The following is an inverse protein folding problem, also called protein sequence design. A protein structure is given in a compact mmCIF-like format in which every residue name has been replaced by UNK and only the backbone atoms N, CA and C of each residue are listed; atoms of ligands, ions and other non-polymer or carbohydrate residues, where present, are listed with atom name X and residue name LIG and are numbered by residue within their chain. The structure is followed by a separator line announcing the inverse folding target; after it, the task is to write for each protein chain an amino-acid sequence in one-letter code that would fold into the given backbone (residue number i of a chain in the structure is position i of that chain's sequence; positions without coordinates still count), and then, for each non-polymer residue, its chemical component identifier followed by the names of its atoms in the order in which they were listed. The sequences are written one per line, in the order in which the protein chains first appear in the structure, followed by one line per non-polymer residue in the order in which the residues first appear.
data_IF_642080025162
#
_entry.id   IF_642080025162
#
_cell.length_a   1.000
_cell.length_b   1.000
_cell.length_c   1.000
_cell.angle_alpha   90.00
_cell.angle_beta   90.00
_cell.angle_gamma   90.00
#
_symmetry.space_group_name_H-M   'P 1'
#
loop_
_entity.id
_entity.type
_entity.pdbx_description
1 polymer ?
#
# COMPACT_ATOMS: atom_id res chain seq x y z
N UNK A 1 -20.59 47.48 69.28
CA UNK A 1 -20.40 48.00 67.78
C UNK A 1 -20.83 47.33 66.68
N UNK A 2 -21.96 46.51 66.22
CA UNK A 2 -22.87 47.55 65.07
C UNK A 2 -22.34 46.97 63.66
N UNK A 3 -22.46 46.47 62.63
CA UNK A 3 -24.39 46.37 63.34
C UNK A 3 -24.73 44.89 61.90
N UNK A 4 -25.54 43.83 61.96
CA UNK A 4 -26.98 44.47 61.48
C UNK A 4 -27.06 43.43 60.15
N UNK A 5 -27.76 42.06 60.21
CA UNK A 5 -29.39 42.07 59.95
C UNK A 5 -29.35 42.08 58.18
N UNK A 6 -30.01 41.44 57.77
CA UNK A 6 -30.88 40.13 57.90
C UNK A 6 -31.71 39.72 56.79
N UNK A 7 -32.19 38.26 56.93
CA UNK A 7 -33.18 37.62 56.13
C UNK A 7 -33.10 37.24 54.41
N UNK A 8 -34.05 36.01 53.79
CA UNK A 8 -35.22 35.86 54.73
C UNK A 8 -35.49 34.33 53.41
N UNK A 9 -35.98 33.36 53.98
CA UNK A 9 -36.59 32.21 54.03
C UNK A 9 -36.76 31.40 52.54
N UNK A 10 -37.53 30.38 52.33
CA UNK A 10 -37.24 29.44 51.50
C UNK A 10 -39.40 29.55 51.53
N UNK A 11 -39.74 29.51 50.10
CA UNK A 11 -41.38 29.36 49.83
C UNK A 11 -41.18 28.27 48.99
N UNK A 12 -42.57 27.29 49.87
CA UNK A 12 -42.60 25.72 49.55
C UNK A 12 -44.52 26.05 48.93
N UNK A 13 -44.44 25.14 47.85
CA UNK A 13 -45.89 25.08 47.24
C UNK A 13 -46.76 25.87 46.57
N UNK A 14 -47.44 25.50 45.33
CA UNK A 14 -48.23 24.21 44.65
C UNK A 14 -48.45 24.32 43.51
N UNK A 15 -49.31 23.30 42.94
CA UNK A 15 -50.42 22.47 41.75
C UNK A 15 -49.82 23.18 40.54
N UNK A 16 -50.32 21.98 39.64
CA UNK A 16 -51.22 21.71 39.35
C UNK A 16 -50.94 20.34 37.67
N UNK A 17 -50.97 19.10 37.90
CA UNK A 17 -52.21 18.48 36.78
C UNK A 17 -52.04 18.11 35.42
N UNK A 18 -51.27 17.01 34.95
CA UNK A 18 -52.47 16.23 34.20
C UNK A 18 -51.49 15.47 33.53
N UNK A 19 -51.45 13.97 34.11
CA UNK A 19 -52.06 12.97 34.08
C UNK A 19 -52.97 12.90 32.54
N UNK A 20 -52.76 12.09 31.43
CA UNK A 20 -52.79 10.33 31.87
C UNK A 20 -52.43 9.59 30.46
N UNK A 21 -52.37 8.55 30.63
CA UNK A 21 -52.48 7.35 29.90
C UNK A 21 -52.38 6.90 28.18
N UNK A 22 -51.68 5.55 28.48
CA UNK A 22 -51.98 4.43 27.42
C UNK A 22 -51.50 4.79 25.54
N UNK A 23 -51.50 3.65 25.04
CA UNK A 23 -50.89 2.57 25.06
C UNK A 23 -49.43 1.62 24.05
N UNK A 24 -49.39 0.53 24.37
CA UNK A 24 -48.36 -0.40 24.16
C UNK A 24 -48.27 -0.36 22.24
N UNK A 25 -47.26 -0.12 21.63
CA UNK A 25 -47.51 -1.20 20.45
C UNK A 25 -46.07 -1.64 20.21
N UNK A 26 -45.90 -2.68 20.07
CA UNK A 26 -45.33 -3.61 19.43
C UNK A 26 -45.35 -3.45 18.07
N UNK A 27 -43.99 -3.08 17.41
CA UNK A 27 -43.93 -3.38 15.70
C UNK A 27 -42.39 -4.03 15.47
N UNK A 28 -42.38 -5.16 15.91
CA UNK A 28 -41.40 -6.19 15.55
C UNK A 28 -41.49 -5.87 14.04
N UNK A 29 -40.11 -5.95 13.55
CA UNK A 29 -39.17 -5.41 12.32
C UNK A 29 -37.92 -6.21 12.33
N UNK A 30 -38.62 -7.75 11.84
CA UNK A 30 -37.45 -8.83 11.18
C UNK A 30 -37.07 -8.25 9.98
N UNK A 31 -36.30 -7.74 9.66
CA UNK A 31 -35.49 -7.85 8.41
C UNK A 31 -34.82 -8.87 8.08
N UNK A 32 -34.92 -9.90 7.80
CA UNK A 32 -33.72 -11.34 7.41
C UNK A 32 -32.52 -9.94 6.53
N UNK A 33 -31.37 -11.40 6.88
CA UNK A 33 -30.67 -11.76 6.41
C UNK A 33 -29.96 -11.10 4.96
N UNK A 34 -28.68 -10.26 5.13
CA UNK A 34 -28.23 -9.91 3.99
C UNK A 34 -26.38 -9.59 4.53
N UNK A 35 -25.93 -10.90 4.50
CA UNK A 35 -24.43 -10.70 4.74
C UNK A 35 -24.39 -10.02 3.73
N UNK A 36 -23.27 -8.89 3.91
CA UNK A 36 -22.49 -8.08 2.71
C UNK A 36 -21.05 -9.23 2.95
N UNK A 37 -21.32 -9.61 2.11
CA UNK A 37 -20.37 -10.66 1.32
C UNK A 37 -20.20 -9.37 0.34
N UNK A 38 -19.20 -9.17 0.65
CA UNK A 38 -18.21 -7.85 -0.50
C UNK A 38 -18.05 -8.99 -1.50
N UNK A 39 -18.41 -9.73 -2.60
CA UNK A 39 -18.69 -10.40 -3.36
C UNK A 39 -17.10 -10.26 -4.03
N UNK A 40 -16.00 -10.65 -3.05
CA UNK A 40 -15.03 -10.64 -4.16
C UNK A 40 -15.15 -11.13 -5.87
N UNK A 41 -15.62 -10.17 -6.35
CA UNK A 41 -15.44 -10.62 -7.55
C UNK A 41 -14.44 -11.17 -7.98
N UNK A 42 -14.36 -12.54 -7.80
CA UNK A 42 -12.70 -13.17 -8.44
C UNK A 42 -12.69 -12.84 -9.97
N UNK A 43 -11.63 -11.97 -10.52
CA UNK A 43 -11.43 -11.23 -11.73
C UNK A 43 -11.29 -13.13 -12.66
N UNK A 44 -12.17 -13.22 -13.46
CA UNK A 44 -12.05 -14.82 -14.27
C UNK A 44 -11.40 -14.95 -15.30
N UNK A 45 -9.78 -15.93 -14.58
CA UNK A 45 -9.06 -15.46 -15.78
C UNK A 45 -9.38 -15.81 -17.40
N UNK A 46 -9.03 -15.67 -18.35
CA UNK A 46 -9.38 -16.20 -20.12
C UNK A 46 -8.62 -17.58 -19.65
N UNK A 47 -9.42 -18.38 -20.34
CA UNK A 47 -8.77 -19.85 -20.85
C UNK A 47 -7.52 -19.71 -21.10
N UNK A 48 -6.37 -20.22 -20.70
CA UNK A 48 -5.09 -20.42 -21.00
C UNK A 48 -4.33 -19.71 -20.37
N UNK A 49 -4.68 -18.48 -19.59
CA UNK A 49 -3.24 -17.98 -18.92
C UNK A 49 -3.41 -18.45 -17.23
N UNK A 50 -2.73 -19.35 -16.98
CA UNK A 50 -2.19 -19.44 -15.61
C UNK A 50 -1.83 -18.37 -14.74
N UNK A 51 -2.78 -17.81 -13.27
CA UNK A 51 -2.52 -16.76 -12.87
C UNK A 51 -1.08 -15.87 -12.31
N UNK A 52 -0.35 -17.41 -12.59
CA UNK A 52 1.38 -16.73 -12.42
C UNK A 52 1.97 -16.74 -13.71
N UNK A 53 1.83 -17.20 -14.75
CA UNK A 53 1.99 -16.68 -15.83
C UNK A 53 2.47 -15.23 -16.35
N UNK A 54 3.29 -14.75 -17.07
CA UNK A 54 4.05 -13.38 -16.78
C UNK A 54 2.54 -12.72 -17.70
N UNK A 55 2.04 -13.30 -18.91
CA UNK A 55 0.46 -12.62 -19.90
C UNK A 55 -0.48 -12.62 -18.61
N UNK A 56 -0.79 -13.15 -17.74
CA UNK A 56 -1.61 -13.22 -16.73
C UNK A 56 -1.62 -12.37 -15.36
N UNK A 57 -0.38 -12.18 -15.08
CA UNK A 57 0.20 -11.34 -14.16
C UNK A 57 0.49 -9.92 -14.89
N UNK A 58 0.66 -9.66 -16.18
CA UNK A 58 0.11 -8.15 -16.52
C UNK A 58 -1.18 -7.68 -16.88
N UNK A 59 -1.83 -8.75 -17.52
CA UNK A 59 -2.89 -8.94 -17.86
C UNK A 59 -3.89 -8.02 -16.27
N UNK A 60 -3.80 -8.72 -14.95
CA UNK A 60 -3.94 -8.77 -13.91
C UNK A 60 -4.22 -7.00 -13.12
N UNK A 61 -2.34 -6.65 -13.65
CA UNK A 61 -2.21 -5.12 -13.09
C UNK A 61 -3.07 -4.49 -14.04
N UNK A 62 -2.96 -4.53 -15.49
CA UNK A 62 -3.65 -3.68 -16.73
C UNK A 62 -4.90 -3.98 -16.16
N UNK A 63 -5.43 -4.96 -15.94
CA UNK A 63 -7.60 -4.93 -15.16
C UNK A 63 -7.85 -4.20 -14.20
N UNK A 64 -6.66 -3.89 -13.17
CA UNK A 64 -6.36 -3.38 -11.72
C UNK A 64 -6.55 -1.80 -12.08
N UNK A 65 -5.23 -1.36 -13.40
CA UNK A 65 -5.55 -0.27 -13.27
C UNK A 65 -6.78 0.65 -14.46
N UNK A 66 -7.30 -0.06 -15.22
CA UNK A 66 -8.82 -0.05 -15.54
C UNK A 66 -9.92 0.08 -14.72
N UNK A 67 -9.87 -0.71 -13.42
CA UNK A 67 -11.03 -0.21 -12.46
C UNK A 67 -10.47 0.64 -11.41
N UNK A 68 -9.26 0.62 -11.05
CA UNK A 68 -8.97 1.66 -10.07
C UNK A 68 -9.40 3.30 -10.80
N UNK A 69 -9.12 3.33 -12.43
CA UNK A 69 -9.53 4.73 -13.06
C UNK A 69 -10.82 4.96 -12.92
N UNK A 70 -11.79 3.71 -12.97
CA UNK A 70 -13.08 3.92 -13.20
C UNK A 70 -14.00 3.93 -11.93
N UNK A 71 -13.51 3.23 -11.07
CA UNK A 71 -13.86 3.22 -9.71
C UNK A 71 -13.65 3.70 -8.53
N UNK A 72 -11.95 4.03 -8.10
CA UNK A 72 -11.10 4.46 -7.56
C UNK A 72 -11.57 5.91 -7.04
N UNK A 73 -11.04 6.62 -5.98
CA UNK A 73 -11.40 8.26 -5.62
C UNK A 73 -10.20 8.91 -7.29
N UNK A 74 -11.07 10.09 -7.18
CA UNK A 74 -10.56 10.88 -8.52
C UNK A 74 -9.37 11.45 -7.99
N UNK A 75 -9.28 12.25 -6.59
CA UNK A 75 -8.35 13.02 -5.98
C UNK A 75 -7.53 12.36 -6.38
N UNK A 76 -5.90 13.09 -6.63
CA UNK A 76 -4.70 12.01 -5.92
C UNK A 76 -4.27 12.62 -4.51
N UNK A 77 -3.83 11.64 -3.84
CA UNK A 77 -3.03 12.19 -3.07
C UNK A 77 -1.47 11.98 -3.03
N UNK A 78 -0.88 13.14 -2.82
CA UNK A 78 0.93 13.06 -2.47
C UNK A 78 1.18 12.60 -1.24
N UNK A 79 2.38 11.65 -1.44
CA UNK A 79 3.27 10.88 -0.66
C UNK A 79 4.73 11.81 -0.58
N UNK A 80 5.59 11.27 0.25
CA UNK A 80 6.55 12.17 0.18
C UNK A 80 7.39 10.86 0.45
N UNK A 81 8.82 11.21 -0.48
CA UNK A 81 9.58 9.58 -0.22
C UNK A 81 10.93 10.82 0.03
N UNK A 82 11.68 10.10 1.24
CA UNK A 82 13.08 11.48 1.85
C UNK A 82 14.06 10.69 1.77
N UNK A 83 15.12 11.03 1.06
CA UNK A 83 16.54 11.10 1.58
C UNK A 83 17.01 10.76 2.83
N UNK A 84 17.32 9.80 3.27
CA UNK A 84 17.87 9.87 4.64
C UNK A 84 18.98 9.22 5.02
N UNK A 85 20.20 9.45 6.01
CA UNK A 85 21.64 8.86 6.32
C UNK A 85 21.46 7.67 6.11
N UNK A 86 22.66 6.94 5.67
CA UNK A 86 22.06 5.80 5.20
C UNK A 86 21.98 4.84 4.40
N UNK A 87 20.94 5.16 3.23
CA UNK A 87 20.81 5.00 2.10
C UNK A 87 22.00 5.37 0.87
N UNK A 88 22.25 5.16 0.14
CA UNK A 88 23.16 5.05 -1.07
C UNK A 88 22.21 6.51 -2.15
N UNK A 89 22.65 7.58 -2.12
CA UNK A 89 21.98 8.85 -2.33
C UNK A 89 21.79 8.31 -4.15
N UNK A 90 22.46 7.96 -4.66
CA UNK A 90 22.13 7.54 -6.23
C UNK A 90 21.20 6.30 -6.34
N UNK A 91 20.93 5.21 -5.65
CA UNK A 91 19.74 4.30 -5.32
C UNK A 91 18.66 4.63 -5.18
N UNK A 92 18.62 5.60 -4.02
CA UNK A 92 17.35 6.28 -3.51
C UNK A 92 16.84 7.32 -4.42
N UNK A 93 17.52 8.07 -5.38
CA UNK A 93 16.98 9.45 -6.07
C UNK A 93 16.76 8.25 -7.53
N UNK A 94 17.17 7.18 -7.94
CA UNK A 94 16.86 6.56 -9.19
C UNK A 94 15.61 5.95 -8.74
N UNK A 95 15.28 5.20 -7.80
CA UNK A 95 13.56 4.81 -7.60
C UNK A 95 12.93 5.75 -6.85
N UNK A 96 12.94 6.77 -6.57
CA UNK A 96 12.36 8.17 -6.14
C UNK A 96 11.69 8.49 -7.05
N UNK A 97 12.68 8.95 -8.65
CA UNK A 97 12.23 9.71 -9.61
C UNK A 97 11.62 8.59 -10.48
N UNK A 98 11.81 6.98 -10.23
CA UNK A 98 11.33 6.45 -11.07
C UNK A 98 10.01 6.35 -10.78
N UNK A 99 9.52 6.28 -9.64
CA UNK A 99 8.08 6.29 -9.03
C UNK A 99 7.33 7.46 -9.24
N UNK A 100 8.15 8.82 -9.40
CA UNK A 100 7.65 10.19 -9.61
C UNK A 100 7.13 9.62 -10.62
N UNK A 101 8.08 9.36 -11.99
CA UNK A 101 7.31 9.57 -13.21
C UNK A 101 6.26 8.45 -13.85
N UNK A 102 6.03 7.28 -12.44
CA UNK A 102 4.82 6.96 -13.06
C UNK A 102 4.02 7.58 -12.16
N UNK A 103 4.06 8.19 -11.08
CA UNK A 103 2.79 8.67 -10.42
C UNK A 103 2.36 10.04 -11.27
N UNK A 104 2.96 10.60 -12.39
CA UNK A 104 2.85 11.76 -13.52
C UNK A 104 2.37 11.27 -14.24
N UNK A 105 3.17 10.14 -14.74
CA UNK A 105 2.10 9.41 -15.91
C UNK A 105 0.95 9.03 -15.51
N UNK A 106 0.15 8.80 -14.13
CA UNK A 106 -0.85 8.70 -13.63
C UNK A 106 -0.84 6.98 -13.93
N UNK A 107 0.12 6.82 -13.36
CA UNK A 107 -0.09 4.84 -13.36
C UNK A 107 0.51 4.24 -11.87
N UNK A 108 0.43 5.55 -10.82
CA UNK A 108 0.68 4.77 -9.49
C UNK A 108 -0.65 4.57 -8.88
N UNK A 109 -1.34 3.99 -8.33
CA UNK A 109 -2.39 4.02 -7.71
C UNK A 109 -2.55 2.75 -6.42
N UNK A 110 -3.31 3.09 -4.99
CA UNK A 110 -3.23 2.29 -4.02
C UNK A 110 -3.83 1.30 -4.60
N UNK A 111 -2.64 0.20 -4.59
CA UNK A 111 -3.03 -1.19 -4.51
C UNK A 111 -4.24 -1.92 -3.85
N UNK A 112 -5.39 -3.33 -4.17
CA UNK A 112 -5.44 -4.26 -2.84
C UNK A 112 -5.25 -4.56 -1.41
N UNK A 113 -5.46 -4.32 -0.58
CA UNK A 113 -5.05 -4.70 0.74
C UNK A 113 -5.85 -6.02 1.63
N UNK A 114 -5.62 -7.13 1.11
CA UNK A 114 -4.07 -7.50 1.11
C UNK A 114 -3.39 -7.81 0.07
N UNK A 115 -2.35 -7.44 -0.27
CA UNK A 115 -1.64 -7.53 -1.57
C UNK A 115 -1.65 -9.10 -1.61
N UNK A 116 -1.20 -9.58 -2.90
CA UNK A 116 -1.50 -10.87 -3.23
C UNK A 116 0.17 -11.53 -2.99
N UNK A 117 0.59 -12.86 -2.24
CA UNK A 117 1.55 -13.25 -1.86
C UNK A 117 2.92 -13.15 -3.20
N UNK A 118 4.11 -12.98 -2.86
CA UNK A 118 5.31 -12.84 -3.53
C UNK A 118 5.53 -13.95 -4.01
N UNK A 119 5.43 -14.28 -5.28
CA UNK A 119 6.42 -15.53 -5.76
C UNK A 119 7.89 -15.76 -5.75
N UNK A 120 7.84 -16.85 -4.50
CA UNK A 120 9.45 -16.72 -4.35
C UNK A 120 10.32 -17.81 -5.11
N UNK A 121 9.95 -18.61 -5.84
CA UNK A 121 10.38 -19.02 -7.06
C UNK A 121 10.97 -18.02 -7.92
N UNK A 122 10.34 -17.22 -8.18
CA UNK A 122 10.68 -16.01 -9.26
C UNK A 122 11.87 -14.85 -8.58
N UNK A 123 11.78 -14.88 -7.41
CA UNK A 123 13.00 -14.22 -7.20
C UNK A 123 14.52 -15.10 -6.91
N UNK A 124 14.17 -16.48 -6.38
CA UNK A 124 15.40 -16.90 -6.63
C UNK A 124 15.99 -17.52 -7.90
N UNK A 125 14.89 -17.50 -9.07
CA UNK A 125 15.17 -17.93 -10.65
C UNK A 125 15.80 -16.67 -10.75
N UNK A 126 15.26 -15.06 -10.67
CA UNK A 126 16.38 -13.98 -10.80
C UNK A 126 17.32 -13.96 -10.19
N UNK A 127 17.74 -14.25 -9.08
CA UNK A 127 18.76 -14.25 -8.54
C UNK A 127 19.87 -15.20 -9.17
N UNK A 128 19.57 -16.06 -9.39
CA UNK A 128 20.35 -17.25 -10.53
C UNK A 128 21.00 -16.72 -11.50
N UNK A 129 19.86 -16.16 -12.31
CA UNK A 129 19.89 -15.48 -13.89
C UNK A 129 20.85 -14.55 -14.30
N UNK A 130 21.21 -13.96 -12.89
CA UNK A 130 21.73 -13.08 -12.34
C UNK A 130 23.42 -13.11 -11.80
N UNK A 131 23.43 -14.45 -10.88
CA UNK A 131 24.61 -14.50 -10.87
C UNK A 131 25.37 -14.96 -11.70
N UNK A 132 24.88 -15.90 -12.90
CA UNK A 132 24.60 -16.98 -14.13
C UNK A 132 25.51 -15.67 -15.23
N UNK A 133 24.24 -14.72 -15.33
CA UNK A 133 25.08 -13.66 -16.55
C UNK A 133 26.68 -12.78 -15.59
N UNK A 134 26.64 -12.41 -14.33
CA UNK A 134 27.74 -12.03 -13.71
C UNK A 134 29.28 -13.27 -14.14
N UNK A 135 29.19 -13.96 -13.78
CA UNK A 135 29.91 -15.09 -14.19
C UNK A 135 30.33 -15.01 -15.38
N UNK A 136 29.66 -15.21 -16.23
CA UNK A 136 29.94 -15.20 -18.18
C UNK A 136 30.34 -14.24 -18.36
N UNK A 137 29.96 -12.84 -17.82
CA UNK A 137 30.77 -11.25 -18.89
C UNK A 137 31.78 -11.28 -17.62
N UNK A 138 32.07 -11.94 -16.74
CA UNK A 138 33.25 -11.54 -15.59
C UNK A 138 34.11 -12.64 -15.05
N UNK A 139 33.73 -13.72 -15.36
CA UNK A 139 34.21 -15.00 -14.67
C UNK A 139 35.61 -15.33 -14.79
N UNK A 140 35.57 -15.41 -16.55
CA UNK A 140 37.34 -15.17 -16.83
C UNK A 140 38.46 -13.91 -16.84
N UNK A 141 37.43 -13.14 -17.14
CA UNK A 141 38.50 -11.99 -17.44
C UNK A 141 38.44 -11.29 -16.41
N UNK A 142 37.82 -11.26 -15.04
CA UNK A 142 37.46 -10.64 -13.98
C UNK A 142 37.61 -11.54 -12.47
N UNK A 143 37.78 -12.74 -12.57
CA UNK A 143 37.54 -13.73 -11.62
C UNK A 143 36.88 -12.51 -9.95
N UNK A 144 37.78 -11.47 -9.87
CA UNK A 144 38.00 -10.93 -8.32
C UNK A 144 36.51 -10.51 -7.98
N UNK A 145 36.09 -9.42 -9.29
CA UNK A 145 35.18 -8.50 -9.94
C UNK A 145 33.94 -9.53 -9.75
N UNK A 146 33.49 -10.76 -10.22
CA UNK A 146 32.90 -11.39 -10.86
C UNK A 146 32.44 -11.76 -9.21
N UNK A 147 33.58 -12.73 -8.04
CA UNK A 147 33.08 -12.55 -6.91
C UNK A 147 33.00 -11.79 -6.48
N UNK A 148 33.16 -10.72 -5.89
CA UNK A 148 32.46 -9.38 -5.32
C UNK A 148 30.80 -9.14 -5.56
N UNK A 149 30.69 -9.19 -6.79
CA UNK A 149 29.25 -8.37 -7.70
C UNK A 149 27.84 -9.56 -7.03
N UNK A 150 28.57 -11.11 -7.11
CA UNK A 150 28.06 -12.00 -6.80
C UNK A 150 27.67 -11.88 -4.52
N UNK A 151 28.93 -11.66 -4.38
CA UNK A 151 28.81 -11.50 -2.86
C UNK A 151 27.78 -10.53 -2.21
N UNK A 152 27.75 -9.53 -3.17
CA UNK A 152 26.75 -8.58 -2.98
C UNK A 152 25.44 -8.32 -3.00
N UNK A 153 25.10 -9.56 -3.87
CA UNK A 153 23.62 -10.16 -4.31
C UNK A 153 23.46 -11.16 -2.86
N UNK A 154 24.33 -12.05 -2.23
CA UNK A 154 24.38 -13.02 -1.91
C UNK A 154 24.25 -12.90 -0.11
N UNK A 155 24.88 -11.65 -0.13
CA UNK A 155 25.51 -11.47 1.50
C UNK A 155 24.43 -10.63 2.23
N UNK A 156 23.16 -10.02 1.99
CA UNK A 156 21.90 -9.45 1.87
C UNK A 156 22.19 -8.42 2.12
N UNK A 157 23.08 -7.73 1.94
CA UNK A 157 23.66 -6.42 1.37
C UNK A 157 22.81 -6.05 0.33
N UNK A 158 22.24 -5.90 -0.37
CA UNK A 158 21.20 -5.96 -1.62
C UNK A 158 19.46 -7.40 -1.84
N UNK A 159 19.02 -6.33 -1.93
CA UNK A 159 17.69 -7.30 -2.00
C UNK A 159 16.82 -6.77 -3.36
N UNK A 160 16.04 -8.04 -3.17
CA UNK A 160 15.55 -7.79 -5.04
C UNK A 160 14.36 -7.05 -4.66
N UNK A 161 14.22 -5.69 -5.35
CA UNK A 161 13.05 -4.67 -5.22
C UNK A 161 12.70 -4.69 -6.40
N UNK A 162 10.55 -3.94 -6.23
CA UNK A 162 9.89 -4.02 -7.62
C UNK A 162 10.48 -2.44 -7.86
N UNK A 163 10.09 -2.22 -9.31
CA UNK A 163 10.77 -0.83 -9.77
C UNK A 163 9.73 0.15 -9.63
N UNK A 164 8.12 -0.62 -9.79
CA UNK A 164 7.37 -0.06 -9.65
C UNK A 164 6.51 -1.07 -8.43
N UNK A 165 6.71 -0.32 -7.06
CA UNK A 165 6.08 -0.84 -6.01
C UNK A 165 4.25 -1.64 -6.40
N UNK A 166 4.81 -2.77 -5.77
CA UNK A 166 3.31 -3.64 -5.41
C UNK A 166 1.76 -3.06 -4.81
N UNK A 167 2.33 -2.29 -4.00
CA UNK A 167 1.46 -1.32 -2.71
C UNK A 167 0.94 -0.23 -3.77
N UNK A 168 1.88 0.41 -5.00
CA UNK A 168 1.20 1.44 -5.94
C UNK A 168 0.85 0.53 -7.21
N UNK A 169 0.16 -0.85 -7.12
CA UNK A 169 -0.28 -1.45 -8.64
C UNK A 169 0.91 -1.89 -9.55
N UNK A 170 2.13 -2.10 -9.18
CA UNK A 170 2.76 -2.70 -9.22
C UNK A 170 2.81 -4.32 -10.04
N UNK A 171 3.15 -5.18 -10.78
CA UNK A 171 2.96 -6.48 -11.19
C UNK A 171 4.13 -7.05 -10.65
N UNK A 172 4.32 -8.05 -10.02
CA UNK A 172 5.62 -8.89 -9.72
C UNK A 172 5.69 -10.06 -10.75
N UNK A 173 6.29 -9.61 -11.56
CA UNK A 173 6.82 -9.38 -13.06
C UNK A 173 8.22 -9.46 -12.73
N UNK A 174 9.73 -10.88 -13.20
CA UNK A 174 10.59 -10.57 -13.47
C UNK A 174 11.45 -9.41 -14.23
N UNK A 175 10.50 -8.57 -15.03
CA UNK A 175 10.80 -7.17 -15.67
C UNK A 175 10.78 -5.88 -14.82
N UNK A 176 9.62 -6.33 -13.60
CA UNK A 176 9.84 -5.43 -12.60
C UNK A 176 10.63 -5.82 -11.58
N UNK A 177 11.36 -6.47 -11.83
CA UNK A 177 12.47 -6.86 -10.38
C UNK A 177 13.72 -6.42 -10.98
N UNK A 178 14.27 -5.57 -10.03
CA UNK A 178 15.83 -5.03 -9.19
C UNK A 178 16.67 -5.25 -8.33
N UNK A 179 17.93 -5.35 -8.02
CA UNK A 179 18.29 -5.20 -7.01
C UNK A 179 18.53 -3.79 -6.69
N UNK A 180 18.18 -3.44 -5.14
CA UNK A 180 18.56 -2.28 -4.26
C UNK A 180 18.73 -2.43 -3.61
N UNK A 181 19.65 -1.69 -2.65
CA UNK A 181 20.35 -1.33 -1.38
C UNK A 181 19.06 -1.86 -0.23
N UNK A 182 19.75 -2.91 0.63
CA UNK A 182 18.54 -3.50 1.37
C UNK A 182 18.01 -2.38 2.58
N UNK A 183 19.08 -1.24 3.46
CA UNK A 183 18.11 -0.66 3.99
C UNK A 183 17.47 0.24 3.39
N UNK A 184 18.00 0.68 2.06
CA UNK A 184 16.99 1.88 0.57
C UNK A 184 15.67 0.96 0.58
N UNK A 185 16.21 -0.39 0.34
CA UNK A 185 14.52 -1.09 0.25
C UNK A 185 13.66 -0.60 0.91
N UNK A 186 14.06 -1.27 2.33
CA UNK A 186 13.41 -1.56 3.58
C UNK A 186 12.15 0.05 4.16
N UNK A 187 13.28 1.16 3.91
CA UNK A 187 13.30 2.08 4.40
C UNK A 187 12.24 3.32 3.67
N UNK A 188 12.61 2.87 2.05
CA UNK A 188 11.51 3.61 0.83
C UNK A 188 10.02 2.78 1.45
N UNK A 189 9.76 1.58 1.25
CA UNK A 189 8.98 0.68 0.91
C UNK A 189 7.54 0.42 2.23
N UNK A 190 8.45 0.24 3.15
CA UNK A 190 7.85 0.15 4.82
C UNK A 190 7.95 1.02 5.58
N UNK A 191 8.64 2.25 5.86
CA UNK A 191 8.65 2.93 6.70
C UNK A 191 8.24 4.60 5.92
N UNK A 192 8.56 4.71 4.52
CA UNK A 192 7.69 5.82 3.82
C UNK A 192 6.54 5.15 3.41
N UNK A 193 6.29 4.22 2.48
CA UNK A 193 5.23 5.03 1.35
C UNK A 193 3.75 3.67 2.27
N UNK A 194 4.52 2.61 2.92
CA UNK A 194 3.20 2.24 3.64
C UNK A 194 2.55 2.71 4.64
N UNK A 195 3.00 3.69 5.76
CA UNK A 195 2.31 4.37 6.41
C UNK A 195 1.66 5.44 5.48
N UNK A 196 2.12 5.97 4.36
CA UNK A 196 1.17 6.92 4.54
C UNK A 196 0.54 6.87 3.11
N UNK A 197 0.05 5.36 2.75
CA UNK A 197 -0.95 4.96 1.71
C UNK A 197 -1.69 3.90 2.56
N UNK A 198 -1.68 3.39 3.78
CA UNK A 198 -1.94 1.94 4.56
C UNK A 198 -3.74 2.22 4.53
N UNK A 199 -4.15 3.48 5.03
CA UNK A 199 -5.95 3.87 5.47
C UNK A 199 -6.52 4.40 4.16
N UNK A 200 -5.84 5.02 3.24
CA UNK A 200 -6.01 5.28 1.65
C UNK A 200 -7.03 4.14 1.12
N UNK A 201 -8.23 4.45 0.29
CA UNK A 201 -8.91 3.65 -0.09
C UNK A 201 -8.51 2.84 -1.76
N UNK A 202 -8.64 1.71 -1.71
CA UNK A 202 -8.56 0.78 -3.09
C UNK A 202 -8.69 1.81 -4.16
N UNK A 203 -7.65 1.79 -5.19
CA UNK A 203 -7.31 2.40 -6.24
C UNK A 203 -7.74 3.90 -6.16
N UNK A 204 -7.15 4.67 -5.17
CA UNK A 204 -6.63 6.11 -4.64
C UNK A 204 -5.38 6.33 -5.55
N UNK A 205 -5.21 7.86 -6.57
CA UNK A 205 -4.11 7.98 -7.75
C UNK A 205 -3.01 8.67 -6.77
N UNK A 206 -2.03 8.23 -6.64
CA UNK A 206 -0.65 8.64 -5.97
C UNK A 206 0.32 9.42 -6.89
N UNK A 207 0.57 10.53 -5.92
CA UNK A 207 1.83 11.24 -6.68
C UNK A 207 2.66 11.26 -5.46
N UNK A 208 4.31 11.88 -6.25
CA UNK A 208 5.37 11.37 -5.46
C UNK A 208 5.97 12.76 -5.08
N UNK A 209 6.37 13.16 -4.18
CA UNK A 209 7.28 14.61 -4.01
C UNK A 209 8.52 13.77 -3.18
N UNK A 210 9.36 14.33 -4.36
CA UNK A 210 11.06 14.15 -3.59
C UNK A 210 11.31 14.88 -3.04
N UNK A 211 11.95 14.48 -1.41
CA UNK A 211 12.33 15.20 -0.29
C UNK A 211 14.23 14.70 -0.44
N UNK A 212 15.01 15.70 -1.21
CA UNK A 212 16.38 15.59 -1.01
C UNK A 212 17.57 14.89 0.08
#
# INVERSE_FOLDING_TARGET
MADGVTGAAPAEHARNVQASLFPRLLVSLIVLIGGGVLARRSHTLPKGATRDSARGIFKAAGSFFRWARRHGPKKPVTIELRHVPGMPKHQFMRKAEALKKLGDENKLFKAHSPLPPRNRDRAVRHQQDLIRRIHEQYGERNPELSRRLIRRITDGSMQLDHRHELQLGGADLRSNLRYLDSFTNHHVGSVQIRPQIRNLPDGTPIRIRIIP
#
